data_IF_530379071202
#
_entry.id   IF_530379071202
#
_cell.length_a   1.000
_cell.length_b   1.000
_cell.length_c   1.000
_cell.angle_alpha   90.00
_cell.angle_beta   90.00
_cell.angle_gamma   90.00
#
_symmetry.space_group_name_H-M   'P 1'
#
loop_
_entity.id
_entity.type
_entity.pdbx_description
1 polymer ?
#
# COMPACT_ATOMS: atom_id res chain seq x y z
N UNK A 1 29.85 2.85 -5.68
CA UNK A 1 28.72 3.48 -4.18
C UNK A 1 27.74 3.64 -4.94
N UNK A 2 26.51 3.05 -5.45
CA UNK A 2 25.58 2.96 -5.88
C UNK A 2 24.39 3.91 -5.08
N UNK A 3 24.00 5.22 -5.35
CA UNK A 3 22.60 5.66 -4.65
C UNK A 3 21.96 5.08 -4.49
N UNK A 4 21.00 4.49 -3.56
CA UNK A 4 19.72 3.49 -3.55
C UNK A 4 18.73 4.60 -3.38
N UNK A 5 18.74 5.27 -4.29
CA UNK A 5 16.98 5.62 -4.43
C UNK A 5 16.29 5.00 -5.00
N UNK A 6 16.23 3.67 -5.50
CA UNK A 6 15.05 3.03 -6.06
C UNK A 6 14.65 1.90 -4.76
N UNK A 7 15.22 1.89 -3.81
CA UNK A 7 15.28 1.36 -2.59
C UNK A 7 14.08 2.11 -1.68
N UNK A 8 14.20 3.37 -1.89
CA UNK A 8 13.11 4.24 -0.79
C UNK A 8 11.59 4.67 -1.36
N UNK A 9 12.10 4.67 -2.93
CA UNK A 9 10.69 5.02 -3.73
C UNK A 9 9.96 3.88 -3.47
N UNK A 10 10.36 2.74 -3.55
CA UNK A 10 9.84 1.47 -3.54
C UNK A 10 9.03 0.87 -1.91
N UNK A 11 9.87 1.79 -1.22
CA UNK A 11 9.22 1.36 0.37
C UNK A 11 8.11 2.11 0.06
N UNK A 12 8.51 3.36 0.13
CA UNK A 12 7.27 4.77 -0.06
C UNK A 12 5.95 4.37 -0.32
N UNK A 13 5.74 4.44 -1.60
CA UNK A 13 5.24 3.56 -2.52
C UNK A 13 3.96 3.27 -1.89
N UNK A 14 4.37 1.99 -1.26
CA UNK A 14 3.97 0.32 -0.53
C UNK A 14 2.69 1.49 0.48
N UNK A 15 3.97 2.32 1.30
CA UNK A 15 3.50 2.80 2.12
C UNK A 15 1.87 3.70 2.12
N UNK A 16 2.45 4.72 0.82
CA UNK A 16 1.46 5.78 0.68
C UNK A 16 0.40 4.90 -0.03
N UNK A 17 0.40 3.09 -0.50
CA UNK A 17 -0.57 2.58 -0.83
C UNK A 17 -1.52 2.30 0.32
N UNK A 18 -1.20 1.59 1.61
CA UNK A 18 -1.31 1.33 2.80
C UNK A 18 -2.16 2.57 3.33
N UNK A 19 -1.75 3.49 3.73
CA UNK A 19 -1.85 5.01 4.44
C UNK A 19 -2.99 5.18 3.32
N UNK A 20 -3.31 5.68 1.93
CA UNK A 20 -4.39 6.08 1.09
C UNK A 20 -5.74 4.83 1.23
N UNK A 21 -5.41 3.98 1.02
CA UNK A 21 -6.06 2.44 0.96
C UNK A 21 -6.96 2.31 2.60
N UNK A 22 -6.48 2.57 3.27
CA UNK A 22 -6.89 2.52 4.71
C UNK A 22 -7.87 3.75 4.94
N UNK A 23 -7.57 4.94 4.67
CA UNK A 23 -8.29 6.41 4.77
C UNK A 23 -9.31 6.28 3.99
N UNK A 24 -9.47 5.63 2.42
CA UNK A 24 -10.37 5.43 1.48
C UNK A 24 -11.38 4.56 2.53
N UNK A 25 -10.75 3.39 2.41
CA UNK A 25 -11.75 2.30 3.61
C UNK A 25 -12.44 3.18 4.73
N UNK A 26 -11.90 3.77 5.55
CA UNK A 26 -12.48 4.30 6.40
C UNK A 26 -13.64 5.48 6.50
N UNK A 27 -13.43 6.35 5.30
CA UNK A 27 -13.67 7.12 4.48
C UNK A 27 -15.33 6.48 3.92
N UNK A 28 -14.84 5.39 3.32
CA UNK A 28 -16.15 4.70 2.97
C UNK A 28 -17.39 4.06 3.75
N UNK A 29 -16.39 3.35 4.73
CA UNK A 29 -17.23 3.15 6.44
C UNK A 29 -18.06 4.02 7.03
N UNK A 30 -17.31 5.08 7.12
CA UNK A 30 -17.90 6.48 7.48
C UNK A 30 -19.19 6.54 6.62
N UNK A 31 -19.33 6.66 5.49
CA UNK A 31 -20.17 7.50 4.64
C UNK A 31 -20.73 6.54 4.29
N UNK A 32 -21.30 4.95 4.70
CA UNK A 32 -22.04 4.37 4.36
C UNK A 32 -22.12 3.55 2.56
N UNK A 33 -20.51 4.03 1.80
CA UNK A 33 -20.05 3.93 0.35
C UNK A 33 -19.56 2.19 0.53
N UNK A 34 -20.40 1.10 0.02
CA UNK A 34 -19.71 0.07 -1.00
C UNK A 34 -18.65 0.05 -1.39
N UNK A 35 -18.59 1.19 -2.43
CA UNK A 35 -17.58 1.53 -3.31
C UNK A 35 -16.32 2.10 -2.70
N UNK A 36 -16.32 3.12 -2.19
CA UNK A 36 -14.81 2.95 -1.59
C UNK A 36 -14.60 2.29 -0.45
N UNK A 37 -15.26 1.73 0.27
CA UNK A 37 -14.74 0.28 1.45
C UNK A 37 -13.82 -0.29 0.13
N UNK A 38 -14.27 -0.94 -0.75
CA UNK A 38 -14.29 -2.24 -2.04
C UNK A 38 -12.51 -1.67 -2.86
N UNK A 39 -12.72 -0.20 -2.81
CA UNK A 39 -11.44 0.03 -3.66
C UNK A 39 -10.12 0.40 -2.35
N UNK A 40 -10.85 0.52 -1.09
CA UNK A 40 -9.71 1.13 -0.25
C UNK A 40 -9.04 0.07 0.41
N UNK A 41 -10.14 -1.31 0.57
CA UNK A 41 -9.48 -2.85 0.59
C UNK A 41 -8.61 -2.99 0.12
N UNK A 42 -9.21 -2.81 -1.66
CA UNK A 42 -8.21 -3.34 -2.91
C UNK A 42 -6.68 -2.47 -2.99
N UNK A 43 -6.73 -1.20 -2.35
CA UNK A 43 -6.03 -0.45 -2.59
C UNK A 43 -4.63 -0.97 -1.27
N UNK A 44 -5.16 -1.49 -0.52
CA UNK A 44 -4.77 -1.89 0.69
C UNK A 44 -4.02 -3.28 0.19
N UNK A 45 -4.54 -4.38 -0.13
CA UNK A 45 -4.00 -5.51 -0.38
C UNK A 45 -2.75 -5.39 -1.57
N UNK A 46 -3.01 -4.69 -2.41
CA UNK A 46 -1.93 -3.54 -3.40
C UNK A 46 -0.56 -3.46 -2.34
N UNK A 47 -0.97 -2.37 -1.34
CA UNK A 47 0.30 -2.44 -0.68
C UNK A 47 0.87 -3.57 0.21
N UNK A 48 0.31 -4.20 0.56
CA UNK A 48 0.92 -5.35 1.68
C UNK A 48 1.74 -6.33 0.27
N UNK A 49 1.07 -6.58 -0.81
CA UNK A 49 2.02 -7.57 -1.87
C UNK A 49 2.95 -6.87 -1.70
N UNK A 50 2.98 -5.73 -2.19
CA UNK A 50 4.76 -4.76 -2.66
C UNK A 50 5.20 -4.74 -1.36
N UNK A 51 4.63 -4.78 -0.08
CA UNK A 51 5.43 -4.77 1.10
C UNK A 51 6.22 -6.43 1.24
N UNK A 52 5.59 -7.30 0.76
CA UNK A 52 5.82 -9.03 0.81
C UNK A 52 7.12 -9.37 0.12
N UNK A 53 6.39 -9.19 -1.39
CA UNK A 53 7.54 -8.79 -2.52
C UNK A 53 9.14 -8.31 -2.17
N UNK A 54 9.02 -7.15 -1.62
CA UNK A 54 10.36 -6.41 -1.02
C UNK A 54 10.70 -7.34 -0.15
N UNK A 55 10.59 -7.72 0.64
CA UNK A 55 10.70 -8.37 1.99
C UNK A 55 11.56 -9.96 1.55
N UNK A 56 10.67 -10.37 0.45
CA UNK A 56 11.23 -11.91 0.17
C UNK A 56 12.59 -11.90 -0.49
N UNK A 57 12.14 -11.07 -1.48
CA UNK A 57 13.62 -10.30 -2.72
C UNK A 57 14.59 -9.76 -1.24
N UNK A 58 14.73 -9.51 -0.48
CA UNK A 58 15.94 -9.22 0.52
C UNK A 58 16.40 -10.51 1.09
N UNK A 59 15.50 -11.18 1.47
CA UNK A 59 15.54 -12.44 2.22
C UNK A 59 16.17 -13.84 1.34
N UNK A 60 16.10 -13.70 0.06
CA UNK A 60 17.24 -14.40 -1.01
C UNK A 60 18.43 -13.63 -0.96
#
# INVERSE_FOLDING_TARGET
>A
MAVSGETVINKLGALVALVFGFLLAAEGYRSGSAWLITAGVALLAVGIILLVLKIVRRND
#
